data_IF_468945083918
#
_entry.id   IF_468945083918
#
_cell.length_a   1.000
_cell.length_b   1.000
_cell.length_c   1.000
_cell.angle_alpha   90.00
_cell.angle_beta   90.00
_cell.angle_gamma   90.00
#
_symmetry.space_group_name_H-M   'P 1'
#
loop_
_entity.id
_entity.type
_entity.pdbx_description
1 polymer ?
#
# COMPACT_ATOMS: atom_id res chain seq x y z
N UNK A 1 26.53 -4.79 3.29
CA UNK A 1 25.91 -5.54 2.53
C UNK A 1 24.90 -5.01 1.96
N UNK A 2 25.37 -5.60 0.39
CA UNK A 2 24.74 -5.46 -0.72
C UNK A 2 23.08 -6.08 -0.40
N UNK A 3 21.99 -5.60 0.00
CA UNK A 3 20.80 -6.28 0.29
C UNK A 3 20.58 -6.45 -1.14
N UNK A 4 20.43 -7.79 -1.55
CA UNK A 4 20.40 -8.46 -2.80
C UNK A 4 18.98 -8.54 -2.53
N UNK A 5 18.38 -7.93 -4.10
CA UNK A 5 16.56 -7.76 -4.62
C UNK A 5 16.27 -9.04 -4.53
N UNK A 6 15.09 -9.08 -3.58
CA UNK A 6 14.30 -10.33 -3.54
C UNK A 6 13.35 -10.17 -4.78
N UNK A 7 13.29 -11.14 -5.74
CA UNK A 7 13.01 -10.88 -6.98
C UNK A 7 11.16 -12.30 -6.61
N UNK A 8 10.28 -11.88 -6.80
CA UNK A 8 9.04 -12.75 -6.53
C UNK A 8 8.54 -13.48 -7.72
N UNK A 9 8.49 -12.86 -9.08
CA UNK A 9 8.31 -13.15 -10.77
C UNK A 9 9.11 -12.11 -11.50
N UNK A 10 9.67 -13.30 -12.67
CA UNK A 10 10.52 -12.02 -13.77
C UNK A 10 10.31 -13.30 -14.66
N UNK A 11 10.35 -12.90 -15.90
CA UNK A 11 10.28 -13.20 -17.31
C UNK A 11 11.04 -12.26 -18.41
N UNK A 12 11.16 -12.29 -19.48
CA UNK A 12 11.11 -11.97 -20.77
C UNK A 12 11.30 -10.28 -20.79
N UNK A 13 9.81 -9.79 -19.97
CA UNK A 13 9.24 -8.23 -20.13
C UNK A 13 9.41 -7.61 -18.81
N UNK A 14 9.15 -8.44 -17.53
CA UNK A 14 9.32 -7.23 -16.62
C UNK A 14 9.57 -8.46 -15.40
N UNK A 15 9.99 -8.12 -14.09
CA UNK A 15 10.15 -8.31 -12.77
C UNK A 15 8.99 -7.49 -11.89
N UNK A 16 8.87 -8.62 -11.18
CA UNK A 16 8.34 -8.33 -9.38
C UNK A 16 9.16 -8.20 -8.38
N UNK A 17 9.53 -7.07 -7.51
CA UNK A 17 10.45 -7.50 -7.19
C UNK A 17 9.67 -6.58 -5.61
N UNK A 18 10.40 -7.37 -4.34
CA UNK A 18 9.86 -6.88 -2.89
C UNK A 18 11.11 -5.66 -2.75
N UNK A 19 10.45 -4.20 -2.03
CA UNK A 19 10.94 -3.35 -2.06
C UNK A 19 10.99 -3.19 0.10
N UNK A 20 12.53 -3.15 0.29
CA UNK A 20 12.42 -2.55 1.82
C UNK A 20 11.86 -1.38 2.30
N UNK A 21 11.84 -0.83 3.27
CA UNK A 21 11.66 -0.15 3.94
C UNK A 21 13.08 0.83 3.75
N UNK A 22 13.18 2.31 3.45
CA UNK A 22 14.32 3.23 3.25
C UNK A 22 14.80 3.20 1.56
N UNK A 23 14.66 2.19 0.99
CA UNK A 23 15.15 2.24 -0.45
C UNK A 23 13.98 3.12 -1.25
N UNK A 24 14.98 3.83 -2.16
CA UNK A 24 14.22 4.69 -3.08
C UNK A 24 13.87 3.88 -4.07
N UNK A 25 12.95 3.17 -5.11
CA UNK A 25 12.44 2.82 -5.87
C UNK A 25 12.85 2.62 -7.05
N UNK A 26 13.68 4.20 -7.49
CA UNK A 26 13.90 3.98 -9.17
C UNK A 26 15.46 3.60 -8.78
N UNK A 27 16.19 4.55 -7.61
CA UNK A 27 17.69 3.97 -7.99
C UNK A 27 18.19 2.76 -7.43
N UNK A 28 17.72 2.22 -6.53
CA UNK A 28 17.82 0.79 -5.88
C UNK A 28 17.70 -0.50 -6.96
N UNK A 29 16.30 -0.49 -8.15
CA UNK A 29 16.24 -1.56 -9.07
C UNK A 29 16.97 -0.84 -10.03
N UNK A 30 17.42 0.00 -10.22
CA UNK A 30 18.14 0.47 -11.43
C UNK A 30 19.60 -0.28 -11.12
N UNK A 31 20.29 -0.31 -10.04
CA UNK A 31 21.10 -0.99 -9.61
C UNK A 31 21.41 -2.75 -9.51
N UNK A 32 19.92 -2.92 -9.16
CA UNK A 32 19.60 -4.19 -9.07
C UNK A 32 19.95 -5.18 -10.63
N UNK A 33 19.40 -4.29 -11.53
CA UNK A 33 19.22 -4.68 -12.79
C UNK A 33 20.22 -4.30 -13.72
N UNK A 34 21.13 -4.12 -13.35
CA UNK A 34 22.18 -3.02 -13.94
C UNK A 34 22.78 -3.98 -15.49
N UNK A 35 22.68 -5.03 -15.85
CA UNK A 35 22.83 -6.18 -16.35
C UNK A 35 21.79 -5.69 -18.17
N UNK A 36 20.67 -5.44 -17.10
CA UNK A 36 19.66 -4.80 -18.42
C UNK A 36 19.65 -3.53 -18.96
N UNK A 37 19.46 -3.72 -20.32
CA UNK A 37 19.60 -2.43 -20.93
C UNK A 37 18.68 -1.26 -20.61
N UNK A 38 17.43 -1.88 -20.23
CA UNK A 38 16.67 -0.94 -19.62
C UNK A 38 15.89 -1.97 -18.63
N UNK A 39 15.83 -1.05 -17.51
CA UNK A 39 14.73 -1.90 -16.36
C UNK A 39 14.49 -0.35 -15.70
N UNK A 40 13.02 0.24 -15.51
CA UNK A 40 12.34 1.09 -15.24
C UNK A 40 11.05 0.64 -14.04
N UNK A 41 10.93 1.38 -13.29
CA UNK A 41 9.87 0.89 -12.37
C UNK A 41 8.44 1.73 -12.57
N UNK A 42 7.53 0.40 -12.86
CA UNK A 42 5.87 1.08 -13.05
C UNK A 42 5.14 1.72 -12.13
N UNK A 43 5.28 1.41 -11.15
CA UNK A 43 4.79 1.89 -10.43
C UNK A 43 6.14 2.21 -8.49
N UNK A 44 5.32 3.20 -8.30
CA UNK A 44 6.00 3.86 -7.03
C UNK A 44 5.72 3.35 -5.56
N UNK A 45 6.51 3.13 -4.74
CA UNK A 45 6.54 3.09 -2.93
C UNK A 45 7.43 4.57 -2.35
N UNK A 46 6.24 4.77 -2.00
CA UNK A 46 6.93 5.92 -0.59
C UNK A 46 8.11 5.18 -0.15
N UNK A 47 9.21 6.15 -0.18
CA UNK A 47 10.76 5.67 0.56
C UNK A 47 10.68 4.94 2.16
N UNK A 48 9.45 5.36 3.21
CA UNK A 48 9.24 4.86 4.02
C UNK A 48 7.79 3.39 3.96
N UNK A 49 7.74 3.19 2.85
CA UNK A 49 6.97 1.87 2.69
C UNK A 49 7.54 0.42 2.08
N UNK A 50 7.19 -0.47 2.06
CA UNK A 50 7.69 -1.99 1.73
C UNK A 50 6.63 -2.40 1.04
N UNK A 51 7.11 -3.51 0.34
CA UNK A 51 5.83 -3.96 -0.61
C UNK A 51 6.36 -4.39 -2.43
N UNK A 52 5.63 -4.43 -2.79
CA UNK A 52 5.59 -5.13 -4.26
C UNK A 52 5.63 -4.10 -5.43
N UNK A 53 6.76 -3.96 -6.06
CA UNK A 53 7.07 -2.98 -7.04
C UNK A 53 7.75 -3.63 -8.40
N UNK A 54 6.91 -3.43 -9.70
CA UNK A 54 7.17 -3.98 -10.59
C UNK A 54 7.77 -2.97 -11.62
N UNK A 55 9.22 -3.79 -12.06
CA UNK A 55 9.82 -3.56 -13.02
C UNK A 55 9.65 -4.30 -14.71
N UNK A 56 9.67 -3.03 -15.34
CA UNK A 56 9.48 -3.25 -16.90
C UNK A 56 10.60 -3.30 -17.64
N UNK A 57 11.14 -4.29 -18.33
CA UNK A 57 12.34 -4.23 -19.14
C UNK A 57 12.90 -3.72 -20.62
N UNK A 58 11.43 -2.97 -21.48
CA UNK A 58 11.40 -2.02 -22.37
C UNK A 58 10.72 -1.43 -22.13
N UNK A 59 10.98 0.24 -22.85
CA UNK A 59 9.97 1.44 -23.24
C UNK A 59 8.67 1.16 -23.19
N UNK A 60 8.71 -0.04 -24.08
CA UNK A 60 7.46 -0.68 -24.92
C UNK A 60 6.20 -1.39 -24.07
N UNK A 61 7.09 -1.88 -22.91
CA UNK A 61 6.73 -2.87 -21.63
C UNK A 61 6.03 -1.96 -20.81
N UNK A 62 6.90 -0.91 -20.35
CA UNK A 62 6.62 -0.48 -19.62
C UNK A 62 5.15 0.88 -19.84
N UNK A 63 5.43 1.32 -21.31
CA UNK A 63 3.62 1.83 -21.58
C UNK A 63 2.87 1.25 -21.19
N UNK A 64 2.78 -0.47 -21.83
CA UNK A 64 1.95 -1.51 -21.66
C UNK A 64 1.22 -1.46 -20.15
N UNK A 65 2.02 -1.67 -19.19
CA UNK A 65 2.19 -1.71 -18.33
C UNK A 65 1.64 -0.71 -17.60
N UNK A 66 1.98 0.86 -17.49
CA UNK A 66 1.33 1.75 -17.14
C UNK A 66 0.20 2.36 -17.74
N UNK A 67 -0.17 1.42 -18.75
CA UNK A 67 -1.59 1.53 -19.19
C UNK A 67 -2.65 0.43 -18.51
N UNK A 68 -2.56 -0.46 -18.02
CA UNK A 68 -3.25 -1.04 -17.29
C UNK A 68 -3.54 -0.81 -15.70
N UNK A 69 -2.01 0.28 -14.84
CA UNK A 69 -2.85 1.12 -14.00
C UNK A 69 -3.76 2.36 -14.07
N UNK A 70 -3.64 3.44 -15.37
CA UNK A 70 -4.13 4.11 -15.48
C UNK A 70 -5.25 3.08 -16.17
N UNK A 71 -5.97 2.78 -16.97
CA UNK A 71 -7.11 1.64 -17.09
C UNK A 71 -7.41 1.10 -15.60
N UNK A 72 -7.21 1.60 -14.42
CA UNK A 72 -7.81 0.25 -12.96
C UNK A 72 -7.78 -1.29 -13.33
N UNK A 73 -7.07 -1.51 -14.49
CA UNK A 73 -6.61 -3.42 -14.50
C UNK A 73 -5.79 -4.17 -13.84
N UNK A 74 -5.65 -3.39 -12.90
CA UNK A 74 -4.06 -3.65 -11.87
C UNK A 74 -5.10 -3.54 -10.83
N UNK A 75 -5.37 -4.58 -9.55
CA UNK A 75 -5.92 -4.99 -8.74
C UNK A 75 -4.70 -4.78 -7.57
N UNK A 76 -4.96 -3.78 -6.59
CA UNK A 76 -3.86 -3.66 -5.67
C UNK A 76 -4.42 -3.69 -3.98
N UNK A 77 -4.01 -4.26 -3.15
CA UNK A 77 -3.82 -4.58 -1.45
C UNK A 77 -2.73 -4.46 -0.85
N UNK A 78 -3.28 -3.30 0.26
CA UNK A 78 -2.02 -2.31 0.94
C UNK A 78 -2.68 -3.14 2.60
N UNK A 79 -1.49 -3.22 2.98
CA UNK A 79 -1.56 -4.14 5.15
C UNK A 79 -0.89 -2.57 5.38
N UNK A 80 -1.80 -2.15 6.52
CA UNK A 80 -1.75 -1.43 7.62
C UNK A 80 -1.55 -1.23 8.85
N UNK A 81 -1.17 -0.55 9.62
CA UNK A 81 -0.72 -1.21 11.18
C UNK A 81 -1.06 0.24 11.63
N UNK A 82 -2.51 0.70 12.25
CA UNK A 82 -3.03 2.06 12.16
C UNK A 82 -3.07 2.78 13.57
N UNK A 83 -3.02 3.78 14.17
CA UNK A 83 -3.97 4.58 15.43
C UNK A 83 -5.02 3.93 15.37
N UNK A 84 -5.91 2.75 16.40
CA UNK A 84 -6.87 2.41 17.07
C UNK A 84 -8.02 4.12 17.21
N UNK A 85 -8.76 4.16 16.92
CA UNK A 85 -9.88 4.88 16.80
C UNK A 85 -10.75 5.00 18.01
N UNK A 86 -10.95 6.00 19.09
CA UNK A 86 -11.62 5.88 19.84
C UNK A 86 -12.89 5.26 19.94
N UNK A 87 -13.87 5.74 18.86
CA UNK A 87 -15.33 5.58 18.41
C UNK A 87 -15.47 4.21 17.89
N UNK A 88 -14.24 3.68 17.45
CA UNK A 88 -14.04 2.03 16.88
C UNK A 88 -14.19 1.16 18.51
N UNK A 89 -13.51 2.01 19.54
CA UNK A 89 -13.63 1.41 20.89
C UNK A 89 -14.81 0.80 21.47
N UNK A 90 -15.94 1.95 21.52
CA UNK A 90 -17.06 2.15 21.69
C UNK A 90 -17.69 1.01 21.17
N UNK A 91 -17.96 0.81 19.85
CA UNK A 91 -18.57 -0.48 18.76
C UNK A 91 -18.07 -1.82 19.45
N UNK A 92 -16.59 -2.21 19.97
CA UNK A 92 -16.03 -2.91 20.47
C UNK A 92 -16.59 -3.46 21.92
N UNK A 93 -16.79 -2.40 22.84
CA UNK A 93 -17.26 -2.91 24.48
C UNK A 93 -18.72 -2.32 23.88
N UNK A 94 -19.60 -2.45 23.28
CA UNK A 94 -21.24 -2.25 23.60
C UNK A 94 -21.59 -3.80 23.46
N UNK A 95 -22.39 -4.38 24.37
CA UNK A 95 -22.23 -5.34 24.25
C UNK A 95 -23.86 -6.05 23.62
N UNK A 96 -23.41 -6.87 22.40
CA UNK A 96 -24.48 -7.93 22.02
C UNK A 96 -25.60 -7.22 21.78
N UNK A 97 -25.77 -6.98 20.04
CA UNK A 97 -27.17 -6.64 19.40
C UNK A 97 -26.15 -5.66 18.42
N UNK A 98 -25.70 -6.45 17.15
CA UNK A 98 -25.80 -5.88 15.51
C UNK A 98 -24.30 -4.86 14.89
N UNK A 99 -23.47 -5.26 16.21
CA UNK A 99 -21.94 -4.27 15.44
C UNK A 99 -21.07 -4.90 15.30
N UNK A 100 -21.10 -6.14 14.85
CA UNK A 100 -20.13 -6.44 13.78
C UNK A 100 -19.68 -5.97 12.34
N UNK A 101 -20.59 -4.93 12.03
CA UNK A 101 -20.49 -4.37 10.59
C UNK A 101 -19.24 -3.38 10.35
N UNK A 102 -18.93 -3.06 11.38
CA UNK A 102 -17.21 -2.50 11.05
C UNK A 102 -16.38 -3.37 10.93
N UNK A 103 -16.37 -4.68 11.17
CA UNK A 103 -14.96 -5.70 11.26
C UNK A 103 -15.30 -6.36 9.62
N UNK A 104 -14.50 -6.73 8.61
CA UNK A 104 -14.85 -6.71 7.66
C UNK A 104 -15.28 -6.27 6.38
N UNK A 105 -16.36 -5.07 7.20
CA UNK A 105 -16.60 -4.22 6.00
C UNK A 105 -15.94 -3.58 4.97
N UNK A 106 -15.95 -3.71 3.94
CA UNK A 106 -15.26 -2.60 2.65
C UNK A 106 -15.89 -1.46 3.05
N UNK A 107 -15.11 0.07 3.43
CA UNK A 107 -15.65 1.87 3.25
C UNK A 107 -14.94 2.08 2.54
N UNK A 108 -15.98 3.02 1.67
CA UNK A 108 -15.26 3.93 0.81
C UNK A 108 -14.71 5.43 1.25
N UNK A 109 -13.86 5.72 0.99
CA UNK A 109 -12.75 7.49 1.37
C UNK A 109 -12.59 7.72 0.00
N UNK A 110 -13.12 8.83 -0.19
CA UNK A 110 -12.86 10.18 -1.67
C UNK A 110 -12.52 11.19 -0.66
N UNK A 111 -11.59 12.11 -1.26
CA UNK A 111 -10.86 12.62 -1.13
C UNK A 111 -10.57 13.70 -2.25
N UNK A 112 -9.87 14.97 -2.29
CA UNK A 112 -9.27 16.01 -3.48
C UNK A 112 -7.89 15.59 -2.49
N UNK A 113 -7.13 15.64 -3.30
CA UNK A 113 -5.72 15.98 -2.44
C UNK A 113 -4.76 16.96 -3.00
N UNK A 114 -3.68 17.82 -2.57
CA UNK A 114 -3.23 18.86 -3.03
C UNK A 114 -1.79 18.23 -2.84
N UNK A 115 -0.60 18.09 -3.07
CA UNK A 115 0.92 17.67 -3.34
C UNK A 115 1.66 18.90 -3.42
N UNK A 116 2.12 19.62 -1.87
CA UNK A 116 3.02 20.52 -1.90
C UNK A 116 4.58 20.28 -2.04
N UNK A 117 4.97 20.47 -3.16
CA UNK A 117 6.60 19.98 -3.78
C UNK A 117 7.47 20.78 -3.16
N UNK A 118 6.96 21.64 -2.29
CA UNK A 118 8.38 22.40 -1.43
C UNK A 118 8.42 22.08 0.34
N UNK A 119 7.27 21.42 0.72
CA UNK A 119 7.56 20.60 1.96
C UNK A 119 7.35 19.08 1.74
N UNK A 120 7.06 18.61 0.73
CA UNK A 120 6.83 16.92 -0.05
C UNK A 120 5.76 16.57 1.10
N UNK A 121 4.58 17.04 1.09
CA UNK A 121 3.70 16.72 1.60
C UNK A 121 1.97 16.84 1.15
N UNK A 122 1.30 15.86 1.50
CA UNK A 122 -0.23 16.02 0.39
C UNK A 122 -1.32 16.71 1.33
N UNK A 123 -1.64 17.20 1.43
CA UNK A 123 -2.91 17.69 1.47
C UNK A 123 -4.02 17.33 1.02
N UNK A 124 -5.31 16.84 2.33
CA UNK A 124 -6.95 17.30 1.65
C UNK A 124 -7.42 18.18 1.41
N UNK A 125 -7.92 18.64 0.25
CA UNK A 125 -8.77 19.96 -0.38
C UNK A 125 -10.14 20.23 -0.74
N UNK A 126 -10.62 21.05 -0.24
CA UNK A 126 -12.04 20.63 -0.75
C UNK A 126 -11.88 21.53 -2.19
N UNK A 127 -10.83 22.15 -2.45
CA UNK A 127 -10.53 22.98 -3.78
C UNK A 127 -10.57 21.74 -5.27
N UNK A 128 -11.50 21.18 -6.41
CA UNK A 128 -11.78 20.49 -6.85
C UNK A 128 -10.52 20.92 -8.48
N UNK A 129 -10.17 22.52 -8.23
CA UNK A 129 -9.19 22.82 -9.64
C UNK A 129 -7.66 22.96 -8.84
N UNK A 130 -7.69 22.75 -7.77
CA UNK A 130 -5.66 22.49 -6.84
C UNK A 130 -5.88 21.10 -6.69
N UNK A 131 -6.79 20.48 -6.29
CA UNK A 131 -6.81 18.75 -6.03
C UNK A 131 -7.08 17.73 -6.85
N UNK A 132 -6.05 16.74 -6.92
CA UNK A 132 -6.49 15.61 -7.71
C UNK A 132 -7.60 14.71 -7.08
N UNK A 133 -8.47 13.98 -7.78
CA UNK A 133 -9.76 13.25 -7.51
C UNK A 133 -8.63 11.80 -6.52
N UNK A 134 -8.81 11.70 -5.43
CA UNK A 134 -8.35 10.34 -5.00
C UNK A 134 -9.23 9.68 -4.23
N UNK A 135 -9.29 7.77 -4.28
CA UNK A 135 -10.31 6.84 -4.46
C UNK A 135 -9.84 5.95 -3.23
N UNK A 136 -9.86 5.19 -2.58
CA UNK A 136 -9.71 4.25 -1.62
C UNK A 136 -11.16 3.28 -1.35
N UNK A 137 -11.05 1.90 -1.16
CA UNK A 137 -11.50 1.24 -0.31
C UNK A 137 -11.04 0.66 0.84
N UNK A 138 -11.39 1.00 2.00
CA UNK A 138 -10.42 0.29 3.46
C UNK A 138 -11.32 -0.72 3.71
N UNK A 139 -10.48 -1.44 4.37
CA UNK A 139 -11.58 -2.40 5.26
C UNK A 139 -10.59 -2.99 6.36
N UNK A 140 -11.53 -3.16 7.70
CA UNK A 140 -11.09 -3.20 9.25
C UNK A 140 -10.72 -4.57 9.20
N UNK A 141 -9.53 -5.09 8.81
CA UNK A 141 -9.36 -6.96 8.96
C UNK A 141 -9.20 -7.19 10.40
N UNK A 142 -8.86 -6.28 11.36
CA UNK A 142 -8.55 -6.53 13.36
C UNK A 142 -8.43 -5.34 14.03
N UNK A 143 -8.54 -5.76 15.17
CA UNK A 143 -8.59 -4.60 16.35
C UNK A 143 -7.54 -4.98 17.01
N UNK A 144 -5.98 -4.79 18.05
CA UNK A 144 -5.38 -4.92 18.56
C UNK A 144 -5.81 -4.01 19.99
N UNK A 145 -5.39 -3.95 21.19
CA UNK A 145 -5.28 -3.08 21.86
C UNK A 145 -5.10 -1.98 22.18
N UNK A 146 -3.71 -1.46 21.28
CA UNK A 146 -3.75 -0.05 20.73
C UNK A 146 -3.70 0.25 19.16
N UNK A 147 -3.95 -0.50 18.62
CA UNK A 147 -3.79 -0.35 16.67
C UNK A 147 -5.04 -1.17 16.07
N UNK A 148 -4.80 -0.87 14.99
CA UNK A 148 -6.24 -1.26 13.75
C UNK A 148 -5.08 -2.04 13.06
N UNK A 149 -5.77 -2.85 12.54
CA UNK A 149 -5.29 -3.77 11.59
C UNK A 149 -6.18 -3.70 9.88
N UNK A 150 -5.62 -3.14 9.02
CA UNK A 150 -6.37 -2.24 7.83
C UNK A 150 -5.79 -3.55 6.44
N UNK A 151 -6.77 -3.25 5.50
CA UNK A 151 -6.25 -4.01 4.51
C UNK A 151 -7.18 -2.67 3.73
N UNK A 152 -6.65 -2.26 2.62
CA UNK A 152 -6.71 -0.79 1.54
C UNK A 152 -6.33 -1.58 0.32
N UNK A 153 -7.28 -1.31 -0.59
CA UNK A 153 -7.48 -1.41 -1.96
C UNK A 153 -7.80 0.08 -2.28
N UNK A 154 -6.51 0.58 -3.32
CA UNK A 154 -6.58 2.07 -4.03
C UNK A 154 -6.95 2.42 -5.45
N UNK A 155 -8.15 2.52 -5.72
CA UNK A 155 -8.75 2.61 -6.93
C UNK A 155 -7.63 3.63 -7.63
N UNK A 156 -7.25 4.94 -7.32
CA UNK A 156 -6.21 5.92 -7.48
C UNK A 156 -4.43 5.69 -6.97
N UNK A 157 -3.55 6.10 -7.79
CA UNK A 157 -2.25 6.24 -7.10
C UNK A 157 -1.84 7.62 -6.70
N UNK A 158 -1.96 8.64 -6.44
CA UNK A 158 -1.61 9.81 -6.03
C UNK A 158 -0.29 9.63 -4.54
N UNK A 159 0.29 10.84 -5.28
CA UNK A 159 1.88 10.69 -3.92
C UNK A 159 0.89 10.74 -2.67
N UNK A 160 1.50 9.80 -1.43
CA UNK A 160 1.29 9.76 -0.54
C UNK A 160 -0.29 9.74 0.06
N UNK A 161 -0.83 8.66 -0.96
CA UNK A 161 -2.67 8.76 -0.94
C UNK A 161 -3.34 8.44 0.54
N UNK A 162 -2.85 6.55 0.68
CA UNK A 162 -3.35 5.98 1.34
C UNK A 162 -2.78 6.69 3.01
N UNK A 163 -1.59 7.17 2.67
CA UNK A 163 -1.08 7.86 4.43
C UNK A 163 -1.81 8.77 4.81
N UNK A 164 -2.42 10.01 3.66
CA UNK A 164 -3.07 11.60 3.66
C UNK A 164 -4.61 10.77 4.29
N UNK A 165 -5.21 9.76 3.30
CA UNK A 165 -6.21 9.69 3.79
C UNK A 165 -6.53 8.93 4.62
N UNK A 166 -5.66 8.13 5.59
CA UNK A 166 -6.21 7.34 6.90
C UNK A 166 -6.03 8.59 7.64
N UNK A 167 -4.73 9.34 7.66
CA UNK A 167 -5.02 10.20 8.80
C UNK A 167 -6.04 10.94 8.78
N UNK A 168 -6.54 11.26 7.35
CA UNK A 168 -7.79 12.26 7.91
C UNK A 168 -9.30 11.41 8.22
N UNK A 169 -9.09 10.35 8.18
CA UNK A 169 -10.12 9.37 8.99
C UNK A 169 -10.09 8.75 10.11
N UNK A 170 -8.83 9.74 10.72
CA UNK A 170 -8.43 9.75 12.36
C UNK A 170 -7.43 8.50 12.66
N UNK A 171 -7.11 7.71 11.79
CA UNK A 171 -6.20 6.41 11.54
C UNK A 171 -4.63 6.80 10.66
N UNK A 172 -3.97 7.81 11.55
CA UNK A 172 -2.33 7.88 10.95
C UNK A 172 -1.61 6.63 11.16
N UNK A 173 -0.85 6.42 9.81
CA UNK A 173 -0.47 4.86 10.28
C UNK A 173 0.38 4.89 10.92
N UNK A 174 0.95 4.02 11.68
CA UNK A 174 1.92 3.67 12.86
C UNK A 174 3.30 3.67 12.35
N UNK A 175 3.91 4.92 12.87
CA UNK A 175 5.30 5.16 12.55
C UNK A 175 5.20 6.52 11.63
N UNK A 176 3.73 7.21 11.11
CA UNK A 176 4.64 8.02 9.98
C UNK A 176 4.15 9.61 10.35
N UNK A 177 4.39 10.05 11.58
CA UNK A 177 5.04 10.97 11.77
C UNK A 177 4.80 12.93 10.69
N UNK A 178 4.88 11.96 9.41
CA UNK A 178 4.29 13.87 8.35
C UNK A 178 3.36 13.75 8.43
N UNK A 179 2.28 12.95 8.98
CA UNK A 179 0.59 12.23 8.84
C UNK A 179 0.20 12.58 9.80
N UNK A 180 1.03 12.37 11.25
CA UNK A 180 0.32 12.72 12.65
C UNK A 180 0.23 11.45 13.50
N UNK A 181 1.34 10.21 12.95
CA UNK A 181 1.57 9.58 14.43
C UNK A 181 2.51 9.79 14.83
N UNK A 182 2.46 9.83 16.11
CA UNK A 182 3.08 10.00 17.60
C UNK A 182 4.38 10.59 17.39
N UNK A 183 5.47 9.01 17.00
CA UNK A 183 6.94 8.33 16.93
C UNK A 183 7.34 7.95 15.86
N UNK A 184 8.45 7.85 15.86
CA UNK A 184 8.34 7.28 14.01
C UNK A 184 9.07 5.78 15.20
N UNK A 185 9.20 4.74 13.70
CA UNK A 185 9.62 3.30 13.82
C UNK A 185 10.81 3.15 13.86
N UNK A 186 11.28 2.28 14.79
CA UNK A 186 13.03 2.09 14.87
C UNK A 186 13.37 1.30 13.36
N UNK A 187 12.10 0.53 12.61
CA UNK A 187 13.31 0.22 11.18
C UNK A 187 13.16 1.46 10.41
N UNK A 188 13.00 2.80 10.82
CA UNK A 188 13.31 3.71 10.03
C UNK A 188 11.77 3.68 8.56
N UNK A 189 10.64 2.52 9.07
CA UNK A 189 9.87 2.89 7.71
C UNK A 189 8.24 3.25 8.47
N UNK A 190 7.21 2.92 8.40
CA UNK A 190 5.93 3.25 8.53
C UNK A 190 5.33 1.46 7.97
N UNK A 191 4.33 1.50 9.31
CA UNK A 191 3.86 0.40 9.20
C UNK A 191 2.57 0.50 7.81
N UNK A 192 3.26 0.73 6.74
CA UNK A 192 2.21 0.52 5.31
C UNK A 192 3.21 -0.74 4.76
N UNK A 193 2.47 -1.84 3.99
CA UNK A 193 3.32 -2.81 2.49
C UNK A 193 1.61 -2.79 1.66
N UNK A 194 2.34 -2.26 0.51
CA UNK A 194 2.03 -2.94 -0.71
C UNK A 194 1.90 -4.65 -0.86
N UNK A 195 0.76 -4.82 -0.44
CA UNK A 195 1.12 -6.62 -0.24
C UNK A 195 0.97 -7.07 -1.21
N UNK A 196 -0.12 -7.34 -2.18
CA UNK A 196 -0.19 -8.00 -3.64
C UNK A 196 -0.92 -6.99 -5.06
N UNK A 197 -0.26 -7.39 -6.20
CA UNK A 197 -1.00 -7.28 -7.45
C UNK A 197 -1.13 -7.78 -7.74
N UNK A 198 -2.94 -7.91 -8.50
CA UNK A 198 -3.00 -8.78 -9.44
C UNK A 198 -3.64 -7.96 -11.01
N UNK A 199 -3.29 -8.46 -11.95
CA UNK A 199 -3.46 -7.89 -13.07
C UNK A 199 -3.25 -8.92 -14.63
N UNK A 200 -3.81 -8.78 -15.69
CA UNK A 200 -3.18 -9.84 -17.28
C UNK A 200 -1.85 -9.33 -17.74
N UNK A 201 -1.20 -10.29 -17.93
CA UNK A 201 -0.20 -10.31 -18.51
C UNK A 201 -0.09 -9.29 -19.86
N UNK A 202 0.31 -8.56 -19.67
CA UNK A 202 0.52 -7.60 -21.72
C UNK A 202 0.24 -8.60 -22.71
N UNK A 203 1.78 -9.93 -22.45
CA UNK A 203 1.85 -10.31 -23.90
C UNK A 203 1.08 -11.41 -23.94
N UNK A 204 1.38 -12.55 -22.77
CA UNK A 204 0.73 -13.63 -22.36
C UNK A 204 -0.80 -14.13 -22.23
N UNK A 205 -1.54 -12.85 -22.20
CA UNK A 205 -2.67 -12.93 -21.38
C UNK A 205 -3.62 -13.34 -20.42
N UNK A 206 -2.02 -13.94 -19.69
CA UNK A 206 -2.00 -15.19 -18.57
C UNK A 206 -2.81 -14.31 -17.49
N UNK A 207 -3.26 -14.51 -16.44
CA UNK A 207 -3.58 -13.68 -14.95
C UNK A 207 -2.58 -14.08 -14.32
N UNK A 208 -1.68 -13.08 -13.75
CA UNK A 208 -0.87 -12.29 -12.42
C UNK A 208 -0.98 -12.24 -11.56
N UNK A 209 -1.08 -13.00 -10.11
CA UNK A 209 -1.53 -13.10 -8.98
C UNK A 209 -0.04 -12.75 -8.13
N UNK A 210 0.74 -11.70 -7.47
CA UNK A 210 1.49 -12.08 -6.68
C UNK A 210 1.22 -11.08 -5.46
N UNK A 211 1.95 -12.08 -4.19
CA UNK A 211 1.40 -11.19 -2.99
C UNK A 211 3.00 -11.66 -2.27
N UNK A 212 3.20 -10.68 -1.29
CA UNK A 212 4.31 -10.76 -0.03
C UNK A 212 4.01 -10.60 0.90
N UNK A 213 4.19 -10.79 2.29
CA UNK A 213 4.55 -10.49 3.78
C UNK A 213 5.80 -9.40 4.14
N UNK A 214 5.21 -8.28 4.54
CA UNK A 214 5.99 -7.91 5.45
C UNK A 214 7.65 -7.90 5.42
N UNK A 215 8.56 -7.49 5.14
CA UNK A 215 9.76 -7.86 5.47
C UNK A 215 9.99 -7.95 6.81
N UNK A 216 10.48 -9.05 7.73
CA UNK A 216 11.08 -9.37 9.11
C UNK A 216 9.88 -9.22 9.88
N UNK A 217 8.51 -9.69 9.97
CA UNK A 217 7.63 -9.61 10.59
C UNK A 217 8.09 -9.57 11.94
N UNK A 218 7.84 -8.51 12.35
CA UNK A 218 7.81 -8.53 14.20
C UNK A 218 6.56 -8.92 14.79
N UNK A 219 5.97 -9.33 16.37
CA UNK A 219 5.06 -9.71 16.52
C UNK A 219 3.69 -8.71 16.63
N UNK A 220 3.90 -7.51 15.95
CA UNK A 220 2.71 -6.99 15.59
C UNK A 220 2.42 -6.93 14.29
N UNK A 221 3.59 -6.94 13.52
CA UNK A 221 2.95 -7.58 11.91
C UNK A 221 2.57 -8.75 12.04
N UNK A 222 3.24 -9.67 13.05
CA UNK A 222 2.28 -11.05 12.79
C UNK A 222 0.75 -11.13 12.96
N UNK A 223 0.70 -10.24 13.75
CA UNK A 223 -0.84 -9.79 14.22
C UNK A 223 -1.78 -9.97 13.17
N UNK A 224 -0.78 -8.28 12.67
CA UNK A 224 -1.88 -7.77 11.16
C UNK A 224 -1.92 -8.85 10.01
N UNK A 225 -0.71 -9.29 9.91
CA UNK A 225 -0.73 -10.83 8.57
C UNK A 225 -1.62 -11.98 9.38
N UNK A 226 -2.14 -12.32 10.00
CA UNK A 226 -3.13 -13.29 11.13
C UNK A 226 -4.77 -12.46 10.57
N UNK A 227 -4.62 -11.48 10.92
CA UNK A 227 -5.85 -10.52 11.04
C UNK A 227 -6.62 -10.52 9.51
N UNK A 228 -5.48 -10.04 8.38
CA UNK A 228 -5.74 -9.55 7.22
C UNK A 228 -5.93 -11.39 6.38
N UNK A 229 -4.90 -11.71 6.37
CA UNK A 229 -5.35 -13.57 6.23
C UNK A 229 -7.07 -13.76 6.24
N UNK A 230 -7.27 -13.82 7.53
CA UNK A 230 -8.91 -14.49 7.91
C UNK A 230 -9.88 -13.49 7.40
N UNK A 231 -9.29 -12.46 7.13
CA UNK A 231 -10.70 -11.40 6.48
C UNK A 231 -10.54 -11.82 4.97
N UNK A 232 -9.42 -12.36 4.30
CA UNK A 232 -9.73 -12.78 2.82
C UNK A 232 -10.69 -13.96 3.13
N UNK A 233 -10.18 -15.24 3.89
CA UNK A 233 -10.67 -16.13 3.84
C UNK A 233 -12.20 -16.00 4.26
N UNK A 234 -12.83 -15.16 4.76
CA UNK A 234 -14.18 -14.24 4.87
C UNK A 234 -14.80 -13.87 4.09
N UNK A 235 -14.11 -13.45 2.44
CA UNK A 235 -14.87 -12.80 1.65
C UNK A 235 -14.90 -13.98 0.11
N UNK A 236 -14.00 -15.30 0.80
CA UNK A 236 -14.04 -16.29 -0.26
C UNK A 236 -15.59 -17.33 0.10
#
# INVERSE_FOLDING_TARGET
MHNEVRILFEDNFFSVVLKNCGDNSQVFFKKAFSEKKYAEAVNRLDKPVSGLVLIAFSPAMHTKLNNLFKEKKVEKEYWAICKKIEELKSAADSKIGDTTPALYKKEFCENYLEFNTKIQKAFVTESRQRGKKASLYWQLAGIGDNYNFLRIFPETGRTHQIRIQLSHLGMPIKGDIKYGFERTEKSGGIRLHAHSLKFEHPESKKRIEISALPPSPDTLWSACIEACLKAKELEE
#
